data_IF_330958744375
#
_entry.id   IF_330958744375
#
_cell.length_a   1.000
_cell.length_b   1.000
_cell.length_c   1.000
_cell.angle_alpha   90.00
_cell.angle_beta   90.00
_cell.angle_gamma   90.00
#
_symmetry.space_group_name_H-M   'P 1'
#
loop_
_entity.id
_entity.type
_entity.pdbx_description
1 polymer ?
#
# COMPACT_ATOMS: atom_id res chain seq x y z
N UNK A 1 -1.47 11.11 4.46
CA UNK A 1 -1.24 9.71 3.72
C UNK A 1 0.32 9.37 3.31
N UNK A 2 0.42 8.09 3.70
CA UNK A 2 1.77 7.12 3.72
C UNK A 2 1.86 7.17 2.05
N UNK A 3 3.08 7.56 1.73
CA UNK A 3 3.24 7.52 0.09
C UNK A 3 3.81 6.25 -0.34
N UNK A 4 2.83 5.63 -1.74
CA UNK A 4 3.23 4.50 -1.90
C UNK A 4 4.47 4.37 -3.08
N UNK A 5 5.16 3.03 -2.71
CA UNK A 5 6.35 2.78 -3.81
C UNK A 5 6.28 1.79 -4.67
N UNK A 6 6.68 1.96 -6.24
CA UNK A 6 6.48 1.10 -6.74
C UNK A 6 7.83 0.34 -6.95
N UNK A 7 7.74 -1.12 -6.82
CA UNK A 7 9.46 -1.41 -6.60
C UNK A 7 9.50 -1.82 -8.06
N UNK A 8 11.30 -1.33 -8.39
CA UNK A 8 11.49 -1.17 -9.41
C UNK A 8 12.95 -2.22 -9.47
N UNK A 9 13.74 -2.04 -8.26
CA UNK A 9 14.85 -2.40 -7.94
C UNK A 9 15.04 -2.87 -6.63
N UNK A 10 15.20 -4.42 -6.53
CA UNK A 10 15.21 -4.90 -5.55
C UNK A 10 16.84 -4.52 -4.49
N UNK A 11 17.78 -4.03 -5.30
CA UNK A 11 19.10 -4.05 -4.16
C UNK A 11 19.11 -2.69 -4.03
N UNK A 12 18.01 -1.79 -3.79
CA UNK A 12 18.20 -0.37 -3.41
C UNK A 12 18.08 -0.38 -1.47
N UNK A 13 18.78 0.69 -1.20
CA UNK A 13 18.84 -0.26 0.56
C UNK A 13 17.85 0.53 1.51
N UNK A 14 16.90 1.00 0.80
CA UNK A 14 15.80 1.62 1.42
C UNK A 14 15.02 0.46 1.61
N UNK A 15 14.77 -0.82 1.03
CA UNK A 15 14.64 -2.06 1.22
C UNK A 15 14.50 -2.61 2.30
N UNK A 16 15.67 -2.72 2.49
CA UNK A 16 16.48 -3.36 4.11
C UNK A 16 15.33 -2.86 5.37
N UNK A 17 15.19 -1.24 5.37
CA UNK A 17 14.25 -1.15 6.24
C UNK A 17 12.98 -1.52 6.20
N UNK A 18 12.26 -2.99 6.53
CA UNK A 18 11.12 -3.43 6.06
C UNK A 18 9.71 -2.94 7.43
N UNK A 19 9.16 -2.85 7.53
CA UNK A 19 8.31 -2.91 8.31
C UNK A 19 6.51 -3.32 8.24
N UNK A 20 5.62 -3.10 9.09
CA UNK A 20 4.19 -3.11 8.51
C UNK A 20 3.06 -2.14 8.86
N UNK A 21 3.01 -1.38 8.25
CA UNK A 21 1.58 -0.66 8.49
C UNK A 21 0.11 -1.38 8.70
N UNK A 22 -0.50 -1.39 9.85
CA UNK A 22 -1.38 -1.87 9.92
C UNK A 22 -2.62 -0.94 9.65
N UNK A 23 -3.45 -1.88 9.10
CA UNK A 23 -4.86 -1.33 8.58
C UNK A 23 -6.13 -1.96 8.47
N UNK A 24 -7.31 -1.77 8.48
CA UNK A 24 -8.60 -2.65 8.67
C UNK A 24 -9.06 -1.75 7.96
N UNK A 25 -9.42 -0.94 6.99
CA UNK A 25 -9.58 -0.77 5.12
C UNK A 25 -8.94 0.16 4.95
N UNK A 26 -9.05 0.22 3.60
CA UNK A 26 -8.30 1.28 2.56
C UNK A 26 -9.05 1.72 1.38
N UNK A 27 -9.20 2.92 1.02
CA UNK A 27 -9.76 3.67 -0.07
C UNK A 27 -8.58 3.54 -1.16
N UNK A 28 -9.51 3.66 -2.63
CA UNK A 28 -8.64 4.02 -3.65
C UNK A 28 -10.01 4.78 -4.91
N UNK A 29 -9.58 5.90 -5.13
CA UNK A 29 -10.68 6.54 -5.61
C UNK A 29 -10.97 6.54 -7.16
N UNK A 30 -12.16 6.36 -7.32
CA UNK A 30 -12.95 6.15 -8.92
C UNK A 30 -12.55 6.88 -9.67
N UNK A 31 -12.23 6.75 -10.57
CA UNK A 31 -12.02 8.01 -11.54
C UNK A 31 -13.47 7.72 -12.77
N UNK A 32 -14.37 8.88 -12.83
CA UNK A 32 -15.40 8.92 -13.67
C UNK A 32 -15.27 9.89 -14.80
N UNK A 33 -16.09 10.00 -15.92
CA UNK A 33 -15.42 11.04 -16.90
C UNK A 33 -16.21 12.62 -16.61
N UNK A 34 -16.91 12.94 -15.71
CA UNK A 34 -17.14 13.87 -15.21
C UNK A 34 -15.84 14.59 -14.50
N UNK A 35 -14.79 13.36 -14.51
CA UNK A 35 -14.02 14.25 -13.35
C UNK A 35 -13.60 14.04 -11.98
N UNK A 36 -14.83 13.39 -11.35
CA UNK A 36 -15.02 13.13 -10.21
C UNK A 36 -14.41 12.08 -9.87
N UNK A 37 -13.88 11.73 -8.23
CA UNK A 37 -13.04 10.82 -7.78
C UNK A 37 -13.36 10.34 -6.28
N UNK A 38 -15.05 9.86 -6.59
CA UNK A 38 -15.24 9.35 -5.15
C UNK A 38 -14.31 8.08 -4.56
N UNK A 39 -14.08 8.27 -3.15
CA UNK A 39 -13.43 7.38 -2.74
C UNK A 39 -14.14 5.74 -2.64
N UNK A 40 -13.82 4.59 -2.42
CA UNK A 40 -14.43 3.31 -2.47
C UNK A 40 -13.41 2.51 -1.54
N UNK A 41 -14.08 1.90 -0.55
CA UNK A 41 -13.16 1.30 0.60
C UNK A 41 -13.49 -0.02 0.18
N UNK A 42 -12.06 -0.48 0.24
CA UNK A 42 -12.01 -2.06 0.64
C UNK A 42 -11.42 -2.65 2.42
N UNK A 43 -11.55 -3.38 2.41
CA UNK A 43 -11.37 -4.27 3.94
C UNK A 43 -11.55 -5.95 3.19
N UNK A 44 -10.83 -6.36 3.76
CA UNK A 44 -11.34 -8.24 3.85
C UNK A 44 -12.36 -8.50 4.32
N UNK A 45 -13.43 -8.18 4.71
CA UNK A 45 -14.79 -8.30 5.27
C UNK A 45 -15.14 -7.41 5.71
N UNK A 46 -16.70 -7.47 5.92
CA UNK A 46 -17.26 -6.49 6.46
C UNK A 46 -17.25 -6.42 8.01
N UNK A 47 -16.62 -7.06 8.52
CA UNK A 47 -16.26 -7.02 10.08
C UNK A 47 -14.67 -6.25 10.43
N UNK A 48 -14.45 -6.00 8.84
CA UNK A 48 -13.09 -5.13 8.81
C UNK A 48 -11.91 -5.87 9.68
N UNK A 49 -11.29 -7.07 9.78
CA UNK A 49 -10.10 -7.79 10.30
C UNK A 49 -8.84 -6.82 9.67
N UNK A 50 -8.30 -7.04 10.71
CA UNK A 50 -6.39 -6.23 11.12
C UNK A 50 -6.09 -6.72 10.02
N UNK A 51 -5.13 -6.27 9.31
CA UNK A 51 -4.18 -6.56 8.25
C UNK A 51 -3.12 -5.70 7.87
N UNK A 52 -2.35 -5.96 7.35
CA UNK A 52 -1.01 -5.20 7.17
C UNK A 52 -0.71 -4.51 6.10
N UNK A 53 -0.41 -3.92 5.49
CA UNK A 53 0.53 -3.57 4.04
C UNK A 53 2.24 -3.53 4.19
N UNK A 54 2.59 -4.03 3.19
CA UNK A 54 4.30 -4.00 3.54
C UNK A 54 4.87 -2.74 3.63
N UNK A 55 5.17 -2.42 4.35
CA UNK A 55 6.08 -1.13 4.69
C UNK A 55 7.10 -1.05 4.42
N UNK A 56 7.90 0.05 4.18
CA UNK A 56 9.54 0.53 3.98
C UNK A 56 9.50 1.82 4.79
N UNK A 57 10.53 2.07 5.52
CA UNK A 57 10.88 3.17 6.33
C UNK A 57 12.31 3.40 5.99
N UNK A 58 12.99 4.71 5.67
CA UNK A 58 14.16 5.59 5.94
C UNK A 58 14.52 6.71 7.04
N UNK A 59 15.03 6.93 7.94
CA UNK A 59 15.56 7.97 8.32
C UNK A 59 15.53 9.28 8.17
N UNK A 60 16.52 8.98 6.89
CA UNK A 60 17.18 10.04 5.88
C UNK A 60 16.49 10.16 4.78
N UNK A 61 15.61 10.13 4.55
CA UNK A 61 15.10 10.32 2.99
C UNK A 61 15.14 12.29 2.50
N UNK A 62 15.70 12.40 1.30
CA UNK A 62 16.04 13.33 0.86
C UNK A 62 14.94 13.49 -0.22
N UNK A 63 14.45 15.11 -0.49
CA UNK A 63 13.27 15.14 -1.45
C UNK A 63 12.85 16.79 -1.04
N UNK A 64 12.30 16.98 -2.44
CA UNK A 64 11.70 18.41 -1.97
C UNK A 64 10.29 18.38 -2.26
N UNK A 65 10.04 18.47 -1.51
CA UNK A 65 8.17 18.48 -0.98
C UNK A 65 7.62 19.59 -1.54
N UNK A 66 7.81 20.84 -1.62
CA UNK A 66 7.51 21.89 -1.21
C UNK A 66 8.74 23.02 -2.22
N UNK A 67 8.77 23.91 -3.26
CA UNK A 67 9.17 24.55 -4.01
C UNK A 67 10.07 25.41 -2.84
N UNK A 68 9.36 26.03 -2.20
CA UNK A 68 9.61 27.11 -0.86
C UNK A 68 10.66 26.46 -0.42
N UNK A 69 10.27 25.01 0.51
CA UNK A 69 11.21 24.51 1.87
C UNK A 69 12.84 23.83 0.55
N UNK A 70 12.79 23.56 -0.54
CA UNK A 70 13.74 23.66 -1.15
C UNK A 70 13.97 21.95 -0.82
N UNK A 71 15.43 21.22 -0.59
CA UNK A 71 15.61 19.76 -0.57
C UNK A 71 15.67 19.55 1.26
N UNK A 72 14.89 19.13 1.72
CA UNK A 72 14.92 19.14 2.77
C UNK A 72 14.89 16.69 3.16
N UNK A 73 15.81 16.93 4.35
CA UNK A 73 15.70 15.50 4.70
C UNK A 73 15.06 14.79 6.32
N UNK A 74 14.02 13.82 5.85
CA UNK A 74 13.30 13.91 6.65
C UNK A 74 13.58 12.36 7.04
N UNK A 75 13.09 11.54 8.08
CA UNK A 75 12.12 10.34 8.36
C UNK A 75 11.29 9.54 7.35
N UNK A 76 10.91 9.01 6.39
CA UNK A 76 9.38 8.33 5.58
C UNK A 76 9.75 7.20 5.66
N UNK A 77 8.11 7.01 5.83
CA UNK A 77 7.97 5.38 5.38
C UNK A 77 7.01 5.55 4.37
N UNK A 78 7.12 4.17 3.58
CA UNK A 78 5.92 4.21 2.37
C UNK A 78 5.45 2.72 2.48
N UNK A 79 4.40 2.46 1.47
CA UNK A 79 3.97 0.94 1.15
C UNK A 79 4.37 0.52 0.05
N UNK A 80 4.36 -1.01 -0.20
CA UNK A 80 4.75 -1.40 -1.64
C UNK A 80 3.64 -1.41 -2.27
N UNK A 81 3.08 -1.27 -3.51
CA UNK A 81 2.69 -1.21 -4.76
C UNK A 81 2.88 -2.64 -5.33
N UNK A 82 1.57 -3.21 -6.14
CA UNK A 82 1.51 -4.54 -7.15
C UNK A 82 0.40 -4.31 -7.73
N UNK A 83 0.52 -4.90 -9.31
CA UNK A 83 -0.78 -4.90 -9.73
C UNK A 83 -1.67 -4.93 -9.11
N UNK A 84 -2.73 -4.52 -9.34
CA UNK A 84 -4.61 -4.85 -8.56
C UNK A 84 -4.87 -6.19 -8.78
N UNK A 85 -5.46 -6.88 -7.79
CA UNK A 85 -6.53 -8.02 -8.05
C UNK A 85 -8.11 -7.19 -9.45
N UNK A 86 -8.84 -8.02 -9.43
CA UNK A 86 -9.85 -8.03 -10.27
C UNK A 86 -10.67 -6.99 -9.37
N UNK A 87 -11.24 -7.10 -7.64
CA UNK A 87 -12.02 -6.13 -7.58
C UNK A 87 -11.69 -4.47 -6.91
N UNK A 88 -10.12 -4.37 -7.45
CA UNK A 88 -9.59 -3.66 -7.06
C UNK A 88 -9.08 -2.54 -8.48
N UNK A 89 -8.70 -3.55 -9.33
CA UNK A 89 -8.77 -3.06 -10.88
C UNK A 89 -9.55 -2.53 -11.65
N UNK A 90 -10.98 -3.00 -10.93
CA UNK A 90 -12.23 -2.25 -11.76
C UNK A 90 -12.23 -0.59 -11.26
N UNK A 91 -11.67 -0.11 -9.67
CA UNK A 91 -11.88 0.98 -9.26
C UNK A 91 -10.50 1.67 -9.68
N UNK A 92 -9.11 1.00 -9.47
CA UNK A 92 -8.46 1.52 -9.49
C UNK A 92 -7.25 0.72 -10.51
N UNK A 93 -7.38 1.18 -11.41
CA UNK A 93 -6.63 -0.34 -12.31
C UNK A 93 -4.90 0.15 -12.22
N UNK A 94 -4.88 0.80 -12.07
CA UNK A 94 -2.91 1.24 -11.87
C UNK A 94 -2.30 0.30 -10.88
N UNK A 95 -2.40 0.13 -9.69
CA UNK A 95 -2.10 -0.50 -8.67
C UNK A 95 -2.72 -0.87 -7.19
N UNK A 96 -2.70 -1.66 -6.72
CA UNK A 96 -2.61 -2.20 -4.92
C UNK A 96 -1.70 -2.14 -3.86
N UNK A 97 -1.70 -1.85 -3.07
CA UNK A 97 -1.66 -2.27 -1.67
C UNK A 97 -0.86 -3.40 -1.96
N UNK A 98 0.74 -4.10 -1.65
CA UNK A 98 1.12 -5.36 -1.06
C UNK A 98 0.54 -5.45 0.17
N UNK A 99 -0.56 -6.81 0.67
CA UNK A 99 -1.54 -6.65 2.00
C UNK A 99 -0.65 -8.42 2.44
N UNK A 100 -0.96 -8.30 3.85
CA UNK A 100 -0.38 -9.72 4.23
C UNK A 100 -1.22 -9.90 5.24
N UNK A 101 -1.83 -10.78 5.53
CA UNK A 101 -3.07 -11.69 5.81
C UNK A 101 -2.87 -12.53 7.01
N UNK A 102 -1.53 -13.45 6.76
CA UNK A 102 -1.23 -14.43 7.79
C UNK A 102 0.03 -13.80 8.47
N UNK A 103 0.30 -14.60 9.54
CA UNK A 103 1.65 -14.66 10.23
C UNK A 103 2.51 -14.85 9.67
N UNK A 104 2.53 -16.08 8.95
CA UNK A 104 4.17 -16.28 8.10
C UNK A 104 4.16 -15.59 7.08
N UNK A 105 3.44 -14.60 6.11
CA UNK A 105 3.84 -13.56 5.51
C UNK A 105 4.60 -12.54 6.39
N UNK A 106 3.99 -12.49 7.41
CA UNK A 106 4.51 -11.14 8.48
C UNK A 106 5.41 -11.45 8.45
N UNK A 107 6.33 -12.72 9.17
CA UNK A 107 7.12 -13.11 9.79
C UNK A 107 8.25 -13.08 8.26
N UNK A 108 8.19 -13.40 7.31
CA UNK A 108 9.17 -13.96 6.22
C UNK A 108 9.28 -12.25 5.49
N UNK A 109 8.42 -11.20 5.93
CA UNK A 109 8.52 -9.83 5.20
C UNK A 109 9.69 -9.42 6.44
N UNK A 110 9.35 -9.55 7.61
CA UNK A 110 10.07 -8.82 8.63
C UNK A 110 11.79 -9.56 8.79
N UNK A 111 12.06 -11.18 8.00
CA UNK A 111 13.22 -11.27 9.00
C UNK A 111 13.84 -12.00 7.54
N UNK A 112 13.43 -12.12 6.57
CA UNK A 112 14.04 -13.02 5.06
C UNK A 112 15.23 -11.40 4.74
N UNK A 113 15.75 -11.95 3.90
CA UNK A 113 16.37 -11.08 2.77
C UNK A 113 15.95 -10.50 2.03
N UNK A 114 16.42 -9.17 1.76
CA UNK A 114 15.37 -8.14 0.67
C UNK A 114 15.30 -9.49 -0.73
N UNK A 115 16.08 -9.79 -1.67
CA UNK A 115 15.37 -10.52 -2.40
C UNK A 115 14.34 -11.70 -2.35
N UNK A 116 14.47 -12.07 -1.22
CA UNK A 116 13.30 -13.15 -0.98
C UNK A 116 11.70 -12.57 -0.23
N UNK A 117 11.83 -11.24 0.45
CA UNK A 117 11.37 -10.54 0.73
C UNK A 117 10.00 -9.58 -0.18
N UNK A 118 11.30 -9.43 -1.30
CA UNK A 118 10.65 -8.98 -2.59
C UNK A 118 9.41 -10.13 -3.32
N UNK A 119 9.54 -11.65 -3.10
CA UNK A 119 8.78 -11.68 -3.51
C UNK A 119 7.54 -12.52 -3.01
N UNK A 120 6.91 -11.74 -2.34
CA UNK A 120 6.05 -11.27 -0.99
C UNK A 120 4.88 -10.02 -2.10
N UNK A 121 5.81 -9.24 -3.03
CA UNK A 121 5.26 -8.32 -4.03
C UNK A 121 4.22 -8.89 -5.04
N UNK A 122 3.26 -9.00 -4.91
CA UNK A 122 1.94 -9.76 -5.52
C UNK A 122 0.61 -9.35 -4.92
N UNK A 123 -0.31 -8.90 -5.50
CA UNK A 123 -1.98 -8.85 -4.99
C UNK A 123 -2.12 -10.05 -4.54
N UNK A 124 -3.54 -9.28 -3.50
CA UNK A 124 -3.99 -10.46 -3.12
C UNK A 124 -4.86 -11.34 -4.37
N UNK A 125 -5.15 -12.89 -4.13
CA UNK A 125 -6.01 -13.12 -4.66
C UNK A 125 -7.71 -12.47 -4.89
N UNK A 126 -8.35 -12.70 -6.43
CA UNK A 126 -8.96 -12.54 -6.56
C UNK A 126 -10.31 -13.02 -5.72
N UNK A 127 -10.90 -11.63 -4.80
CA UNK A 127 -12.28 -12.25 -3.98
C UNK A 127 -11.83 -12.20 -2.67
N UNK A 128 -10.39 -12.01 -2.59
CA UNK A 128 -9.88 -11.53 -1.36
C UNK A 128 -10.28 -10.01 -0.31
N UNK A 129 -10.69 -8.93 -1.30
CA UNK A 129 -11.67 -7.76 -0.71
C UNK A 129 -12.66 -7.90 -0.99
N UNK A 130 -13.56 -7.05 -0.28
CA UNK A 130 -14.67 -6.31 -0.54
C UNK A 130 -15.30 -5.29 -0.66
N UNK A 131 -16.00 -4.46 -1.36
CA UNK A 131 -16.20 -2.94 -1.13
C UNK A 131 -17.18 -2.82 0.20
N UNK A 132 -16.86 -2.08 0.98
CA UNK A 132 -17.47 -1.92 2.18
C UNK A 132 -18.15 -0.45 2.38
N UNK A 133 -17.70 0.31 1.67
CA UNK A 133 -18.18 1.68 1.28
C UNK A 133 -17.95 2.40 -0.29
N UNK A 134 -18.63 3.26 -0.32
CA UNK A 134 -18.60 4.12 -1.68
C UNK A 134 -19.09 5.59 -1.52
N UNK A 135 -18.06 6.54 -1.85
CA UNK A 135 -18.51 7.97 -2.05
C UNK A 135 -17.98 8.47 -0.56
N UNK A 136 -17.99 8.13 0.30
CA UNK A 136 -17.87 8.68 1.74
C UNK A 136 -16.45 8.72 2.11
N UNK A 137 -16.13 9.62 3.05
CA UNK A 137 -14.77 10.23 3.76
C UNK A 137 -14.21 9.21 4.85
N UNK A 138 -14.76 8.17 4.90
CA UNK A 138 -14.93 7.48 5.92
C UNK A 138 -15.49 5.93 5.45
N UNK A 139 -15.09 4.93 6.05
CA UNK A 139 -15.52 3.38 5.99
C UNK A 139 -16.67 3.25 6.12
N UNK A 140 -17.57 3.92 7.01
CA UNK A 140 -18.53 3.69 8.17
C UNK A 140 -19.02 3.75 9.41
#
# INVERSE_FOLDING_TARGET
MVPSIKVTKILDPIFENRCLVPFISFSENESFPDGTKPPVWFALSEDRPLAFFAGIWTPQWKSVRKVKEGETTNALFAFLTTAPNTEVGVIHPKAMPVIFTTPDEIETWLTVQTPEAMRLQRPLPDGALKIVARGERKDG
#
